data_IF_587638086847
#
_entry.id   IF_587638086847
#
_cell.length_a   1.000
_cell.length_b   1.000
_cell.length_c   1.000
_cell.angle_alpha   90.00
_cell.angle_beta   90.00
_cell.angle_gamma   90.00
#
_symmetry.space_group_name_H-M   'P 1'
#
loop_
_entity.id
_entity.type
_entity.pdbx_description
1 polymer ?
#
# COMPACT_ATOMS: atom_id res chain seq x y z
N UNK A 1 2.54 26.81 -20.28
CA UNK A 1 1.59 26.15 -19.59
C UNK A 1 2.09 24.98 -18.99
N UNK A 2 2.39 24.58 -18.13
CA UNK A 2 2.43 23.33 -17.25
C UNK A 2 2.36 22.37 -16.62
N UNK A 3 1.90 21.03 -16.78
CA UNK A 3 1.07 20.09 -16.46
C UNK A 3 1.86 19.15 -15.32
N UNK A 4 1.84 18.97 -14.52
CA UNK A 4 2.68 18.11 -13.94
C UNK A 4 1.91 17.10 -12.84
N UNK A 5 2.17 16.02 -13.05
CA UNK A 5 1.79 14.49 -12.21
C UNK A 5 2.36 13.99 -11.14
N UNK A 6 1.51 13.82 -9.97
CA UNK A 6 1.83 13.89 -8.67
C UNK A 6 1.58 12.56 -8.21
N UNK A 7 1.58 11.59 -7.67
CA UNK A 7 1.90 10.55 -6.86
C UNK A 7 1.75 10.44 -5.39
N UNK A 8 0.62 10.31 -4.85
CA UNK A 8 0.52 10.37 -3.45
C UNK A 8 -0.36 8.87 -2.85
N UNK A 9 0.89 8.74 -1.92
CA UNK A 9 0.18 7.45 -1.18
C UNK A 9 -0.57 7.95 -0.21
N UNK A 10 -1.51 8.16 -0.17
CA UNK A 10 -2.65 9.08 0.77
C UNK A 10 -3.54 8.40 2.06
N UNK A 11 -3.43 7.32 1.91
CA UNK A 11 -3.94 6.50 3.06
C UNK A 11 -3.32 4.89 3.14
N UNK A 12 -2.99 4.74 4.40
CA UNK A 12 -2.06 3.48 4.60
C UNK A 12 -3.16 3.02 5.77
N UNK A 13 -3.19 1.47 5.28
CA UNK A 13 -4.34 1.10 6.51
C UNK A 13 -3.52 -0.35 6.83
N UNK A 14 -3.34 -0.79 8.13
CA UNK A 14 -3.04 -2.04 8.50
C UNK A 14 -4.95 -2.65 9.17
N UNK A 15 -4.93 -4.13 8.30
CA UNK A 15 -6.54 -4.66 8.97
C UNK A 15 -6.30 -5.99 9.19
N UNK A 16 -6.79 -5.73 9.85
CA UNK A 16 -7.32 -7.38 10.60
C UNK A 16 -5.98 -8.53 11.09
N UNK A 17 -6.22 -9.53 11.96
CA UNK A 17 -4.91 -10.24 12.60
C UNK A 17 -4.13 -10.34 11.66
N UNK A 18 -4.12 -10.69 10.20
CA UNK A 18 -3.21 -10.93 9.39
C UNK A 18 -2.38 -9.38 9.21
N UNK A 19 -2.64 -8.05 9.50
CA UNK A 19 -1.82 -7.25 9.36
C UNK A 19 -1.93 -6.82 7.48
N UNK A 20 -2.95 -7.27 7.15
CA UNK A 20 -2.95 -6.70 5.83
C UNK A 20 -3.33 -5.32 5.74
N UNK A 21 -2.31 -4.79 4.55
CA UNK A 21 -2.16 -3.62 4.48
C UNK A 21 -2.50 -3.20 3.13
N UNK A 22 -3.67 -2.05 3.77
CA UNK A 22 -4.41 -1.63 2.20
C UNK A 22 -3.76 -0.12 1.72
N UNK A 23 -3.79 0.16 0.23
CA UNK A 23 -2.51 1.19 0.44
C UNK A 23 -3.24 2.02 -1.14
N UNK A 24 -4.04 3.42 -0.79
CA UNK A 24 -4.73 3.84 -1.88
C UNK A 24 -3.81 5.04 -2.51
N UNK A 25 -3.18 4.99 -3.75
CA UNK A 25 -2.38 5.78 -4.51
C UNK A 25 -3.26 6.89 -5.08
N UNK A 26 -3.26 7.96 -5.03
CA UNK A 26 -3.61 8.93 -5.88
C UNK A 26 -2.69 9.52 -6.76
N UNK A 27 -3.20 9.58 -7.94
CA UNK A 27 -2.96 10.41 -8.70
C UNK A 27 -3.21 11.77 -9.54
N UNK A 28 -2.23 12.53 -8.86
CA UNK A 28 -3.05 14.26 -9.08
C UNK A 28 -2.11 14.89 -10.56
N UNK A 29 -2.91 15.49 -11.28
CA UNK A 29 -2.55 16.23 -12.58
C UNK A 29 -3.30 17.88 -12.12
N UNK A 30 -1.98 18.66 -12.15
CA UNK A 30 -1.87 20.02 -11.78
C UNK A 30 -1.88 20.49 -13.09
N UNK A 31 -2.30 21.93 -13.06
CA UNK A 31 -1.77 23.07 -14.29
C UNK A 31 -1.61 24.22 -13.41
N UNK A 32 -0.23 24.40 -13.48
CA UNK A 32 0.39 26.22 -13.26
C UNK A 32 0.39 25.75 -11.63
N UNK A 33 0.10 24.44 -11.00
CA UNK A 33 -0.02 25.12 -9.31
C UNK A 33 -1.43 24.28 -8.47
N UNK A 34 -2.30 24.36 -9.72
CA UNK A 34 -3.88 24.32 -9.59
C UNK A 34 -3.91 22.84 -9.90
N UNK A 35 -4.88 21.68 -9.09
CA UNK A 35 -5.33 20.26 -8.69
C UNK A 35 -6.39 20.28 -10.17
N UNK A 36 -6.20 19.77 -11.21
CA UNK A 36 -7.35 19.79 -12.29
C UNK A 36 -7.60 18.33 -11.97
N UNK A 37 -7.28 16.91 -11.59
CA UNK A 37 -8.19 15.95 -11.54
C UNK A 37 -6.80 14.81 -10.86
N UNK A 38 -7.87 14.49 -10.11
CA UNK A 38 -7.21 13.47 -8.93
C UNK A 38 -7.91 11.92 -8.67
N UNK A 39 -7.11 11.25 -9.46
CA UNK A 39 -7.60 9.31 -9.22
C UNK A 39 -7.34 8.52 -8.28
N UNK A 40 -7.97 8.05 -7.82
CA UNK A 40 -7.69 7.17 -7.07
C UNK A 40 -7.27 5.64 -7.40
N UNK A 41 -6.21 4.87 -6.94
CA UNK A 41 -6.38 3.66 -7.06
C UNK A 41 -5.76 2.93 -5.81
N UNK A 42 -6.03 1.68 -5.35
CA UNK A 42 -6.75 0.72 -4.57
C UNK A 42 -5.91 -0.27 -4.51
N UNK A 43 -5.05 -0.79 -3.36
CA UNK A 43 -4.68 -2.14 -3.81
C UNK A 43 -4.45 -2.31 -2.25
N UNK A 44 -4.14 -3.88 -2.37
CA UNK A 44 -3.96 -4.46 -1.04
C UNK A 44 -2.45 -6.06 -0.73
N UNK A 45 -1.79 -5.80 0.12
CA UNK A 45 -0.53 -5.97 0.75
C UNK A 45 -0.74 -7.11 1.24
N UNK A 46 -0.34 -8.46 0.88
CA UNK A 46 -0.20 -9.17 2.28
C UNK A 46 1.25 -9.69 2.76
N UNK A 47 0.96 -10.65 3.85
CA UNK A 47 2.67 -10.67 4.51
C UNK A 47 3.57 -11.20 3.88
N UNK A 48 3.19 -12.16 2.83
CA UNK A 48 3.86 -12.76 1.65
C UNK A 48 4.36 -12.38 0.72
N UNK A 49 3.61 -10.69 0.32
CA UNK A 49 3.45 -10.15 -0.90
C UNK A 49 5.29 -9.35 -1.23
N UNK A 50 5.36 -9.69 -2.29
CA UNK A 50 7.13 -8.45 -2.54
C UNK A 50 6.79 -6.91 -2.29
N UNK A 51 7.28 -6.33 -1.35
CA UNK A 51 6.81 -4.78 -1.53
C UNK A 51 7.83 -4.30 -1.74
N UNK A 52 9.13 -5.04 -2.63
CA UNK A 52 10.46 -4.42 -2.71
C UNK A 52 10.43 -3.34 -3.77
N UNK A 53 9.32 -2.96 -4.63
CA UNK A 53 8.83 -2.22 -5.66
C UNK A 53 8.11 -1.19 -4.84
N UNK A 54 7.77 -0.79 -3.65
CA UNK A 54 6.44 0.02 -2.78
C UNK A 54 7.28 1.44 -2.33
N UNK A 55 6.94 2.63 -1.81
CA UNK A 55 7.56 3.34 -1.51
C UNK A 55 7.92 3.80 -0.25
N UNK A 56 9.34 3.69 0.19
CA UNK A 56 9.63 3.48 2.19
C UNK A 56 9.08 3.58 2.88
N UNK A 57 7.83 4.33 2.49
CA UNK A 57 7.16 4.46 3.77
C UNK A 57 5.91 3.26 4.05
N UNK A 58 5.60 2.49 2.89
CA UNK A 58 4.97 1.22 2.73
C UNK A 58 5.73 0.45 2.75
N UNK A 59 6.91 0.36 2.95
CA UNK A 59 7.66 -0.99 3.02
C UNK A 59 7.97 -0.71 4.60
N UNK A 60 8.03 0.47 5.18
CA UNK A 60 8.49 0.63 6.68
C UNK A 60 7.39 -0.01 7.39
N UNK A 61 6.35 0.74 7.00
CA UNK A 61 5.10 0.12 7.66
C UNK A 61 4.66 -1.86 7.94
N UNK A 62 5.10 -2.02 6.62
CA UNK A 62 5.01 -3.36 6.48
C UNK A 62 5.90 -4.32 7.42
N UNK A 63 7.48 -4.00 7.32
CA UNK A 63 8.24 -4.50 7.93
C UNK A 63 7.85 -4.55 9.72
N UNK A 64 7.28 -3.52 9.88
CA UNK A 64 6.66 -3.30 11.39
C UNK A 64 5.77 -3.91 11.92
N UNK A 65 4.83 -4.20 11.23
CA UNK A 65 3.53 -5.00 11.31
C UNK A 65 3.92 -6.22 10.77
N UNK A 66 4.08 -6.98 9.96
CA UNK A 66 4.98 -8.52 9.96
C UNK A 66 5.93 -8.67 9.96
N UNK A 67 5.55 -9.15 11.10
CA UNK A 67 6.90 -9.82 12.31
C UNK A 67 6.59 -11.47 12.00
N UNK A 68 7.54 -11.85 12.44
CA UNK A 68 7.38 -13.19 11.78
C UNK A 68 6.41 -14.35 12.17
N UNK A 69 5.73 -13.89 13.68
CA UNK A 69 4.88 -14.55 14.00
C UNK A 69 3.36 -14.30 13.25
N UNK A 70 2.89 -12.98 12.77
CA UNK A 70 2.53 -13.05 11.65
C UNK A 70 2.45 -13.54 10.41
N UNK A 71 3.82 -13.23 9.69
CA UNK A 71 3.71 -14.73 8.49
C UNK A 71 3.59 -16.19 8.33
N UNK A 72 4.36 -16.03 9.90
CA UNK A 72 3.52 -17.84 10.26
C UNK A 72 2.52 -17.66 10.15
N UNK A 73 1.45 -17.23 11.00
CA UNK A 73 -0.01 -17.35 11.02
C UNK A 73 -1.21 -17.37 9.24
N UNK A 74 -0.01 -16.22 8.22
CA UNK A 74 -0.69 -15.84 7.33
C UNK A 74 -0.51 -17.37 6.26
N UNK A 75 0.85 -18.16 6.91
CA UNK A 75 1.43 -19.16 5.72
C UNK A 75 -0.18 -20.50 6.35
N UNK A 76 0.20 -20.47 7.16
CA UNK A 76 -0.18 -21.29 7.78
C UNK A 76 -2.18 -21.47 7.82
N UNK A 77 -2.64 -20.20 7.78
CA UNK A 77 -4.04 -19.58 7.04
C UNK A 77 -4.02 -20.27 5.88
N UNK A 78 -3.43 -20.08 5.16
CA UNK A 78 -3.43 -19.93 3.52
C UNK A 78 -2.99 -21.75 3.17
N UNK A 79 -2.49 -22.70 4.27
CA UNK A 79 -2.51 -23.82 3.88
C UNK A 79 -3.89 -24.58 4.00
N UNK A 80 -4.69 -23.80 5.35
CA UNK A 80 -6.13 -24.64 5.51
C UNK A 80 -6.57 -24.10 4.75
N UNK A 81 -6.51 -23.05 4.04
CA UNK A 81 -7.83 -22.56 3.17
C UNK A 81 -7.47 -22.89 1.66
N UNK A 82 -6.52 -23.83 1.04
CA UNK A 82 -6.26 -24.70 0.01
C UNK A 82 -7.11 -25.26 -0.41
#
# INVERSE_FOLDING_TARGET
MALAETIEYDKIEVVGQYKVVQVRKATVIKKDGTELIRSFERYVLHPDSDISGEPTEVQSICNVVWTDAIKTAWTEYQKTNT
#
